data_IF_066428429418
#
_entry.id   IF_066428429418
#
_cell.length_a   1.000
_cell.length_b   1.000
_cell.length_c   1.000
_cell.angle_alpha   90.00
_cell.angle_beta   90.00
_cell.angle_gamma   90.00
#
_symmetry.space_group_name_H-M   'P 1'
#
loop_
_entity.id
_entity.type
_entity.pdbx_description
1 polymer ?
#
# COMPACT_ATOMS: atom_id res chain seq x y z
N UNK A 1 28.90 4.11 -18.16
CA UNK A 1 27.93 4.99 -18.17
C UNK A 1 26.57 4.82 -17.49
N UNK A 2 25.81 4.71 -16.03
CA UNK A 2 24.90 4.12 -15.51
C UNK A 2 23.75 4.88 -16.12
N UNK A 3 22.53 4.32 -16.89
CA UNK A 3 21.63 4.50 -17.76
C UNK A 3 21.67 5.37 -19.22
N UNK A 4 20.81 5.18 -19.72
CA UNK A 4 20.71 6.28 -21.30
C UNK A 4 20.55 7.74 -20.25
N UNK A 5 19.24 7.41 -19.54
CA UNK A 5 19.25 8.72 -18.81
C UNK A 5 20.24 8.76 -17.11
N UNK A 6 20.78 10.29 -17.38
CA UNK A 6 21.18 9.94 -15.95
C UNK A 6 20.92 11.13 -14.88
N UNK A 7 19.35 11.37 -15.14
CA UNK A 7 18.74 11.71 -13.65
C UNK A 7 17.62 10.85 -12.71
N UNK A 8 17.51 9.33 -13.53
CA UNK A 8 16.40 8.76 -12.58
C UNK A 8 17.03 8.15 -11.25
N UNK A 9 18.49 7.59 -11.50
CA UNK A 9 19.24 6.77 -10.54
C UNK A 9 20.97 7.16 -10.90
N UNK A 10 21.25 8.21 -10.10
CA UNK A 10 22.72 9.04 -11.26
C UNK A 10 23.93 8.10 -10.52
N UNK A 11 23.77 7.40 -9.65
CA UNK A 11 24.78 6.84 -8.59
C UNK A 11 24.24 4.96 -8.91
N UNK A 12 23.21 4.84 -9.43
CA UNK A 12 23.06 3.52 -9.28
C UNK A 12 23.28 2.54 -10.77
N UNK A 13 22.76 1.35 -10.55
CA UNK A 13 23.54 0.11 -11.51
C UNK A 13 23.18 0.45 -12.94
N UNK A 14 23.46 -0.11 -13.89
CA UNK A 14 22.90 -0.84 -15.34
C UNK A 14 21.40 -0.99 -15.22
N UNK A 15 20.35 -0.82 -15.74
CA UNK A 15 19.13 -0.76 -15.78
C UNK A 15 18.58 -2.09 -16.35
N UNK A 16 19.20 -3.58 -16.06
CA UNK A 16 18.90 -4.77 -17.00
C UNK A 16 18.08 -5.82 -16.44
N UNK A 17 16.81 -5.00 -15.57
CA UNK A 17 15.92 -5.77 -14.35
C UNK A 17 14.90 -6.25 -15.58
N UNK A 18 14.02 -7.07 -15.32
CA UNK A 18 12.89 -7.34 -16.15
C UNK A 18 11.54 -6.47 -15.96
N UNK A 19 11.59 -5.80 -14.70
CA UNK A 19 11.06 -5.21 -13.81
C UNK A 19 10.96 -3.44 -14.43
N UNK A 20 12.24 -2.67 -14.73
CA UNK A 20 11.90 -1.63 -15.09
C UNK A 20 12.99 -1.03 -16.11
N UNK A 21 12.96 -0.05 -16.91
CA UNK A 21 14.29 0.28 -17.82
C UNK A 21 14.24 1.92 -16.73
N UNK A 22 15.37 2.38 -17.42
CA UNK A 22 15.91 3.49 -17.23
C UNK A 22 15.15 5.15 -16.86
N UNK A 23 13.65 4.97 -17.27
CA UNK A 23 12.66 5.92 -17.03
C UNK A 23 12.52 5.83 -15.56
N UNK A 24 12.31 4.94 -15.03
CA UNK A 24 11.77 4.92 -13.70
C UNK A 24 12.74 4.36 -12.26
N UNK A 25 13.05 4.74 -10.86
CA UNK A 25 13.85 4.23 -10.31
C UNK A 25 13.19 2.95 -9.56
N UNK A 26 14.47 1.82 -9.71
CA UNK A 26 14.37 0.79 -9.51
C UNK A 26 13.78 0.31 -7.98
N UNK A 27 12.93 -0.29 -7.41
CA UNK A 27 12.48 -0.87 -6.30
C UNK A 27 13.69 -1.41 -5.66
N UNK A 28 14.81 -1.91 -6.56
CA UNK A 28 15.65 -2.64 -5.92
C UNK A 28 16.97 -2.22 -5.40
N UNK A 29 17.40 -0.60 -5.72
CA UNK A 29 17.96 0.49 -5.95
C UNK A 29 17.81 1.00 -4.53
N UNK A 30 19.77 1.31 -3.92
CA UNK A 30 19.80 1.61 -2.51
C UNK A 30 18.91 3.30 -2.86
N UNK A 31 18.96 3.90 -3.70
CA UNK A 31 17.61 5.39 -3.66
C UNK A 31 15.83 4.81 -3.25
N UNK A 32 16.17 4.12 -4.09
CA UNK A 32 14.39 3.38 -3.20
C UNK A 32 14.32 2.67 -2.35
N UNK A 33 15.24 1.92 -1.43
CA UNK A 33 15.25 1.58 -0.51
C UNK A 33 15.13 2.44 0.92
N UNK A 34 16.25 4.09 0.65
CA UNK A 34 16.21 4.84 1.12
C UNK A 34 14.50 5.53 1.69
N UNK A 35 14.03 5.85 0.21
CA UNK A 35 12.62 6.40 0.36
C UNK A 35 11.77 5.69 1.08
N UNK A 36 11.49 3.90 0.60
CA UNK A 36 10.66 3.25 1.49
C UNK A 36 10.92 3.04 3.66
N UNK A 37 12.37 3.25 3.25
CA UNK A 37 12.38 3.43 4.88
C UNK A 37 12.10 5.11 5.59
N UNK A 38 12.34 5.87 4.84
CA UNK A 38 12.02 7.17 5.20
C UNK A 38 10.25 7.44 5.64
N UNK A 39 9.76 7.17 4.09
CA UNK A 39 8.72 6.81 4.45
C UNK A 39 7.75 5.90 5.62
N UNK A 40 7.83 4.21 6.08
CA UNK A 40 8.13 3.79 7.38
C UNK A 40 8.35 4.33 8.57
N UNK A 41 9.21 5.35 8.62
CA UNK A 41 10.05 5.74 9.61
C UNK A 41 9.23 6.83 9.90
N UNK A 42 8.69 7.95 8.90
CA UNK A 42 8.20 8.95 9.18
C UNK A 42 6.36 8.80 9.71
N UNK A 43 6.29 7.81 9.10
CA UNK A 43 4.21 7.63 9.51
C UNK A 43 4.37 6.72 10.60
N UNK A 44 5.76 6.06 11.14
CA UNK A 44 5.46 5.39 12.43
C UNK A 44 5.19 6.99 13.58
N UNK A 45 6.49 7.46 13.34
CA UNK A 45 6.49 8.48 13.97
C UNK A 45 5.12 9.34 14.25
N UNK A 46 4.54 9.72 12.89
CA UNK A 46 3.37 10.85 13.15
C UNK A 46 2.31 9.87 13.66
N UNK A 47 2.14 8.90 13.61
CA UNK A 47 0.68 8.02 14.24
C UNK A 47 0.81 6.88 15.01
N UNK A 48 2.19 6.87 15.96
CA UNK A 48 2.45 6.73 17.19
C UNK A 48 2.54 5.16 16.66
N UNK A 49 2.61 4.15 15.37
CA UNK A 49 2.40 3.07 15.11
C UNK A 49 3.14 2.07 15.26
N UNK A 50 3.06 0.70 15.36
CA UNK A 50 4.43 -0.27 15.52
C UNK A 50 4.70 -0.86 14.50
N UNK A 51 3.60 -0.32 13.12
CA UNK A 51 3.86 -0.96 12.30
C UNK A 51 3.45 -0.23 10.28
N UNK A 52 3.88 -0.15 9.72
CA UNK A 52 3.20 0.57 8.38
C UNK A 52 3.27 0.20 7.31
N UNK A 53 2.65 -0.28 6.21
CA UNK A 53 2.38 -1.05 4.85
C UNK A 53 1.87 -0.28 4.11
N UNK A 54 2.82 -0.33 2.77
CA UNK A 54 2.47 0.96 1.60
C UNK A 54 1.51 -0.18 0.88
N UNK A 55 0.33 -0.06 0.40
CA UNK A 55 -0.83 -0.73 -0.67
C UNK A 55 -1.21 -0.28 -2.17
N UNK A 56 0.00 -0.70 -3.09
CA UNK A 56 -0.41 -0.04 -4.22
C UNK A 56 -1.62 0.19 -4.52
N UNK A 57 -2.32 1.25 -5.47
CA UNK A 57 -3.45 1.46 -5.33
C UNK A 57 -4.02 2.73 -5.17
N UNK A 58 -5.01 2.55 -4.31
CA UNK A 58 -5.54 3.86 -3.97
C UNK A 58 -6.13 3.68 -2.10
N UNK A 59 -6.44 4.84 -1.30
CA UNK A 59 -7.14 4.18 -0.31
C UNK A 59 -8.03 3.34 -0.07
N UNK A 60 -8.85 3.29 -0.90
CA UNK A 60 -9.97 2.02 -0.98
C UNK A 60 -9.41 0.74 -1.23
N UNK A 61 -7.85 0.40 -1.61
CA UNK A 61 -7.18 -0.79 -1.59
C UNK A 61 -6.74 -1.07 -0.12
N UNK A 62 -6.12 -0.18 0.19
CA UNK A 62 -5.88 -0.26 1.81
C UNK A 62 -6.80 -0.79 2.80
N UNK A 63 -8.22 -0.43 2.29
CA UNK A 63 -9.47 -0.53 3.03
C UNK A 63 -9.20 -2.23 2.66
N UNK A 64 -9.82 -2.60 1.72
CA UNK A 64 -9.71 -3.88 1.11
C UNK A 64 -9.00 -4.77 1.80
N UNK A 65 -7.65 -4.53 1.57
CA UNK A 65 -6.68 -5.35 2.35
C UNK A 65 -6.66 -5.59 3.69
N UNK A 66 -7.30 -4.70 4.45
CA UNK A 66 -7.81 -4.83 6.26
C UNK A 66 -8.93 -5.94 5.98
N UNK A 67 -9.69 -5.51 5.27
CA UNK A 67 -11.39 -6.31 5.26
C UNK A 67 -10.94 -7.95 5.15
N UNK A 68 -10.14 -8.40 3.84
CA UNK A 68 -9.73 -9.38 3.66
C UNK A 68 -9.00 -10.10 4.62
N UNK A 69 -7.48 -9.37 5.53
CA UNK A 69 -7.00 -10.24 6.37
C UNK A 69 -7.44 -10.07 7.39
N UNK A 70 -8.25 -9.44 7.98
CA UNK A 70 -8.91 -9.70 9.35
C UNK A 70 -10.69 -9.78 9.64
N UNK A 71 -11.53 -9.53 8.51
CA UNK A 71 -12.48 -10.04 8.42
C UNK A 71 -13.05 -10.88 7.85
N UNK A 72 -12.20 -11.98 7.38
CA UNK A 72 -12.75 -13.06 6.52
C UNK A 72 -13.24 -13.92 7.44
N UNK A 73 -14.45 -14.21 7.10
CA UNK A 73 -15.51 -15.28 8.30
C UNK A 73 -15.70 -14.75 9.74
N UNK A 74 -15.30 -13.76 9.51
CA UNK A 74 -15.88 -12.56 11.53
C UNK A 74 -16.35 -12.20 11.58
N UNK A 75 -17.50 -11.96 12.69
CA UNK A 75 -18.46 -11.04 12.68
C UNK A 75 -18.27 -9.78 13.09
N UNK A 76 -18.75 -8.68 12.27
CA UNK A 76 -18.19 -7.39 12.33
C UNK A 76 -18.97 -6.25 11.79
N UNK A 77 -18.71 -5.05 13.23
CA UNK A 77 -19.33 -3.98 13.66
C UNK A 77 -19.16 -2.93 12.85
N UNK A 78 -19.88 -2.16 11.62
CA UNK A 78 -19.48 -0.85 11.19
C UNK A 78 -20.18 0.45 11.34
N UNK A 79 -19.49 1.27 12.34
CA UNK A 79 -20.24 2.70 12.40
C UNK A 79 -19.85 3.17 11.04
N UNK A 80 -22.11 2.95 10.73
CA UNK A 80 -21.88 3.78 8.87
C UNK A 80 -22.38 5.67 9.27
N UNK A 81 -21.81 6.42 9.42
CA UNK A 81 -22.17 8.09 8.94
C UNK A 81 -22.30 8.60 7.62
N UNK A 82 -21.76 7.75 6.47
CA UNK A 82 -21.77 8.70 5.73
C UNK A 82 -21.25 7.66 4.31
N UNK A 83 -20.90 8.05 3.00
CA UNK A 83 -20.55 7.30 2.06
C UNK A 83 -18.98 6.35 2.25
N UNK A 84 -18.61 7.37 2.14
CA UNK A 84 -17.01 6.67 2.76
C UNK A 84 -17.04 5.21 3.79
N UNK A 85 -17.70 5.96 4.93
CA UNK A 85 -17.83 4.36 6.04
C UNK A 85 -18.98 3.29 5.20
N UNK A 86 -19.72 3.60 4.59
CA UNK A 86 -20.72 2.80 3.74
C UNK A 86 -19.44 1.88 2.99
N UNK A 87 -18.58 2.66 2.30
CA UNK A 87 -17.70 1.95 1.39
C UNK A 87 -17.35 0.12 2.40
N UNK A 88 -17.07 0.47 3.56
CA UNK A 88 -16.50 -0.99 3.76
C UNK A 88 -18.08 -2.57 3.32
N UNK A 89 -19.24 -1.67 3.91
CA UNK A 89 -20.11 -2.98 3.49
C UNK A 89 -20.13 -2.98 1.85
N UNK A 90 -19.94 -2.40 1.27
CA UNK A 90 -19.95 -2.47 -0.45
C UNK A 90 -18.43 -3.64 -0.79
N UNK A 91 -17.50 -3.50 0.07
CA UNK A 91 -16.00 -4.18 0.12
C UNK A 91 -16.86 -5.27 0.74
N UNK A 92 -17.73 -5.67 1.90
CA UNK A 92 -18.14 -6.85 2.23
C UNK A 92 -18.75 -7.69 1.65
N UNK A 93 -20.23 -7.03 0.93
CA UNK A 93 -21.10 -7.26 -0.09
C UNK A 93 -20.33 -7.84 -1.33
N UNK A 94 -19.53 -7.39 -1.99
CA UNK A 94 -18.81 -8.10 -3.32
C UNK A 94 -17.96 -8.87 -2.68
N UNK A 95 -17.44 -8.67 -1.89
CA UNK A 95 -15.98 -10.08 -1.75
C UNK A 95 -16.69 -10.87 -0.91
N UNK A 96 -17.92 -11.29 -0.63
CA UNK A 96 -18.77 -12.44 0.22
C UNK A 96 -17.19 -12.63 1.90
N UNK A 97 -16.94 -11.37 2.28
CA UNK A 97 -16.22 -11.44 3.34
C UNK A 97 -16.09 -12.22 4.79
N UNK A 98 -16.72 -11.25 5.50
CA UNK A 98 -17.45 -11.41 6.90
C UNK A 98 -18.60 -12.73 6.98
N UNK A 99 -18.99 -12.85 8.04
CA UNK A 99 -19.66 -14.16 8.48
C UNK A 99 -21.40 -13.18 8.54
N UNK A 100 -20.99 -12.05 9.05
CA UNK A 100 -22.05 -11.50 9.29
C UNK A 100 -21.18 -9.76 9.49
N UNK A 101 -22.06 -8.83 8.71
CA UNK A 101 -22.14 -7.35 9.51
C UNK A 101 -23.10 -6.93 9.87
N UNK A 102 -22.60 -5.96 10.84
CA UNK A 102 -24.24 -5.36 12.08
C UNK A 102 -23.38 -3.83 11.68
N UNK A 103 -24.56 -2.66 11.63
CA UNK A 103 -24.49 -1.61 11.44
C UNK A 103 -25.24 -0.78 12.38
#
# INVERSE_FOLDING_TARGET
MPGLLPNVDPDGLLEYSVVYTDRAVNHMSQSFQAVMNDISTTLKSVYGAEAVVVVPGSGTFGMEAVARQFATGRNVLVIRNGWFSYRWSQIFEMGDIPAHETV
#
